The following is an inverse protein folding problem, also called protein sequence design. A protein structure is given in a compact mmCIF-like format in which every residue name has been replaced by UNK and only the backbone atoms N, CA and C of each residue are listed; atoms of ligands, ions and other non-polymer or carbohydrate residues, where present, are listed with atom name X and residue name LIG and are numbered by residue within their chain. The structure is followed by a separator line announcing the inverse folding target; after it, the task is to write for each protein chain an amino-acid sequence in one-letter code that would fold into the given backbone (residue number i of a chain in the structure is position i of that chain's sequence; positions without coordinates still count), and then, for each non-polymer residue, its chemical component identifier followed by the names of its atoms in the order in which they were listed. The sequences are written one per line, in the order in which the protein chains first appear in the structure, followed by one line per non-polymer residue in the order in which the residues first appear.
data_IF_812790833653
#
_entry.id   IF_812790833653
#
_cell.length_a   1.000
_cell.length_b   1.000
_cell.length_c   1.000
_cell.angle_alpha   90.00
_cell.angle_beta   90.00
_cell.angle_gamma   90.00
#
_symmetry.space_group_name_H-M   'P 1'
#
loop_
_entity.id
_entity.type
_entity.pdbx_description
1 polymer ?
#
# COMPACT_ATOMS: atom_id res chain seq x y z
N UNK A 1 12.97 -26.10 -31.27
CA UNK A 1 12.82 -24.48 -30.62
C UNK A 1 11.61 -24.68 -29.37
N UNK A 2 12.01 -24.54 -28.01
CA UNK A 2 10.76 -24.94 -27.34
C UNK A 2 10.33 -23.83 -26.41
N UNK A 3 8.91 -23.52 -26.12
CA UNK A 3 8.33 -22.05 -25.91
C UNK A 3 9.30 -21.31 -24.49
N UNK A 4 9.34 -20.10 -24.78
CA UNK A 4 9.79 -19.30 -23.28
C UNK A 4 8.11 -19.02 -22.58
N UNK A 5 8.51 -20.36 -21.96
CA UNK A 5 7.00 -19.88 -20.83
C UNK A 5 7.24 -18.53 -20.41
N UNK A 6 6.46 -17.22 -20.56
CA UNK A 6 6.12 -15.69 -20.45
C UNK A 6 5.45 -15.65 -19.37
N UNK A 7 5.96 -16.07 -17.91
CA UNK A 7 5.13 -15.88 -16.87
C UNK A 7 5.35 -14.62 -16.60
N UNK A 8 3.95 -13.87 -17.13
CA UNK A 8 3.27 -12.65 -16.48
C UNK A 8 2.53 -12.90 -15.53
N UNK A 9 3.21 -13.22 -14.29
CA UNK A 9 2.57 -13.00 -13.23
C UNK A 9 1.62 -11.68 -12.66
N UNK A 10 0.05 -11.22 -13.08
CA UNK A 10 -0.37 -10.47 -13.69
C UNK A 10 -0.39 -9.97 -12.07
N UNK A 11 -0.16 -8.58 -11.78
CA UNK A 11 -0.70 -7.85 -10.57
C UNK A 11 0.15 -8.15 -9.50
N UNK A 12 1.62 -7.80 -9.52
CA UNK A 12 2.67 -7.16 -8.31
C UNK A 12 2.02 -5.78 -8.42
N UNK A 13 0.92 -5.74 -7.48
CA UNK A 13 0.54 -4.22 -7.09
C UNK A 13 2.04 -3.41 -6.37
N UNK A 14 2.52 -2.73 -7.47
CA UNK A 14 4.08 -1.51 -6.93
C UNK A 14 3.36 -0.92 -5.89
N UNK A 15 3.80 -1.14 -4.73
CA UNK A 15 3.52 -0.07 -3.79
C UNK A 15 4.39 0.63 -3.69
N UNK A 16 4.01 2.57 -3.71
CA UNK A 16 4.88 3.33 -3.62
C UNK A 16 4.25 4.62 -2.07
N UNK A 17 5.81 5.04 -1.39
CA UNK A 17 5.33 6.35 -0.64
C UNK A 17 4.37 7.26 -1.59
N UNK A 18 3.66 7.58 -1.14
CA UNK A 18 3.16 8.88 -1.17
C UNK A 18 1.31 8.35 -1.86
N UNK A 19 1.10 7.28 -2.65
CA UNK A 19 0.16 6.24 -2.70
C UNK A 19 -1.15 6.58 -1.28
N UNK A 20 -2.24 6.66 -2.07
CA UNK A 20 -3.21 6.44 -0.68
C UNK A 20 -4.23 5.13 -0.50
N UNK A 21 -4.73 4.68 0.98
CA UNK A 21 -5.28 4.03 0.49
C UNK A 21 -6.47 4.16 1.74
N UNK A 22 -7.23 3.59 1.62
CA UNK A 22 -8.83 4.02 2.40
C UNK A 22 -8.70 2.68 3.10
N UNK A 23 -9.12 2.95 4.36
CA UNK A 23 -9.20 2.23 5.54
C UNK A 23 -10.10 2.58 6.44
N UNK A 24 -11.41 1.86 7.30
CA UNK A 24 -12.16 2.38 7.84
C UNK A 24 -12.83 3.96 6.99
N UNK A 25 -13.22 4.03 6.08
CA UNK A 25 -13.86 5.03 5.27
C UNK A 25 -12.61 6.11 5.41
N UNK A 26 -11.70 6.47 6.23
CA UNK A 26 -10.37 7.10 5.77
C UNK A 26 -9.47 6.80 5.06
N UNK A 27 -9.03 8.10 4.18
CA UNK A 27 -7.96 7.84 3.56
C UNK A 27 -6.54 8.08 4.61
N UNK A 28 -6.07 7.52 4.21
CA UNK A 28 -4.91 7.42 4.57
C UNK A 28 -3.04 7.38 3.63
N UNK A 29 -2.50 8.06 4.11
CA UNK A 29 -1.35 7.93 2.66
C UNK A 29 -0.23 7.15 3.14
N UNK A 30 0.70 6.75 2.51
CA UNK A 30 1.69 5.53 2.46
C UNK A 30 2.91 6.91 2.96
N UNK A 31 3.44 6.88 4.33
CA UNK A 31 4.47 7.73 4.41
C UNK A 31 6.23 7.11 4.38
N UNK A 32 5.54 5.47 4.43
CA UNK A 32 7.29 4.85 5.09
C UNK A 32 7.14 3.50 4.38
N UNK A 33 8.19 2.82 3.83
CA UNK A 33 7.87 1.70 3.36
C UNK A 33 9.22 0.82 4.02
N UNK A 34 9.43 -0.05 4.82
CA UNK A 34 10.77 -0.70 5.84
C UNK A 34 10.45 -1.93 5.33
N UNK A 35 10.82 -2.68 5.01
CA UNK A 35 11.37 -4.54 4.64
C UNK A 35 9.90 -4.71 4.35
N UNK A 36 9.09 -5.42 5.41
CA UNK A 36 7.63 -5.62 5.24
C UNK A 36 6.36 -5.11 5.85
N UNK A 37 7.07 -3.84 6.03
CA UNK A 37 5.96 -2.88 6.70
C UNK A 37 5.90 -1.83 5.95
N UNK A 38 4.66 -1.47 6.13
CA UNK A 38 3.81 0.09 5.43
C UNK A 38 3.36 1.14 6.53
N UNK A 39 4.08 2.10 7.42
CA UNK A 39 3.64 3.03 7.84
C UNK A 39 2.49 4.01 6.99
N UNK A 40 1.38 3.84 7.30
CA UNK A 40 0.46 4.75 6.67
C UNK A 40 0.09 6.17 7.62
N UNK A 41 0.12 7.32 7.03
CA UNK A 41 -0.49 8.88 7.74
C UNK A 41 -1.39 9.26 7.14
N UNK A 42 -2.05 10.01 8.30
CA UNK A 42 -3.19 10.91 8.25
C UNK A 42 -3.50 12.11 8.70
N UNK A 43 -3.77 12.89 8.46
CA UNK A 43 -4.07 14.23 8.85
C UNK A 43 -5.44 14.21 10.07
N UNK A 44 -5.70 14.08 10.91
CA UNK A 44 -7.27 14.13 11.94
C UNK A 44 -7.87 15.45 11.70
N UNK A 45 -9.09 15.28 11.63
CA UNK A 45 -9.98 16.54 11.59
C UNK A 45 -9.60 17.88 12.87
N UNK A 46 -9.08 17.19 13.61
CA UNK A 46 -8.78 17.76 15.13
C UNK A 46 -7.53 18.16 15.15
N UNK A 47 -6.80 18.30 13.88
CA UNK A 47 -5.24 18.92 13.46
C UNK A 47 -4.00 18.36 14.18
N UNK A 48 -5.17 16.77 14.86
CA UNK A 48 -3.73 15.96 15.30
C UNK A 48 -2.86 14.75 14.36
N UNK A 49 -2.22 14.69 13.79
CA UNK A 49 -1.85 13.47 12.79
C UNK A 49 -2.07 12.15 13.50
N UNK A 50 -2.43 11.49 12.47
CA UNK A 50 -2.48 10.36 13.12
C UNK A 50 -1.52 8.69 12.23
N UNK A 51 -0.45 8.05 12.90
CA UNK A 51 -0.19 6.82 12.05
C UNK A 51 -0.11 5.47 12.44
N UNK A 52 -0.21 4.77 11.60
CA UNK A 52 -0.71 3.21 11.52
C UNK A 52 0.36 2.66 10.83
N UNK A 53 0.66 1.18 11.32
CA UNK A 53 1.52 0.02 10.79
C UNK A 53 0.82 -0.82 10.34
N UNK A 54 1.01 -1.62 8.95
CA UNK A 54 0.40 -2.54 8.21
C UNK A 54 1.52 -3.36 7.52
N UNK A 55 1.38 -4.94 7.46
CA UNK A 55 2.08 -5.62 6.57
C UNK A 55 1.73 -5.24 4.69
N UNK A 56 2.77 -5.39 4.14
CA UNK A 56 2.87 -5.00 2.52
C UNK A 56 1.45 -5.79 2.01
N UNK A 57 1.19 -7.05 2.39
CA UNK A 57 0.43 -7.89 1.86
C UNK A 57 -1.04 -7.40 2.12
N UNK A 58 -1.20 -7.13 3.43
CA UNK A 58 -2.60 -5.90 3.97
C UNK A 58 -2.98 -4.81 3.01
N UNK A 59 -1.80 -3.78 2.90
CA UNK A 59 -1.85 -2.47 2.15
C UNK A 59 -2.35 -3.03 0.42
N UNK A 60 -1.50 -4.18 0.14
CA UNK A 60 -1.57 -4.39 -1.59
C UNK A 60 -3.17 -5.03 -1.22
N UNK A 61 -4.02 -5.47 -0.68
CA UNK A 61 -4.98 -5.78 -0.86
C UNK A 61 -6.18 -4.93 -1.30
N UNK A 62 -5.43 -3.38 -0.36
CA UNK A 62 -6.43 -2.24 -0.23
C UNK A 62 -6.13 -1.00 -1.64
N UNK A 63 -5.13 -1.51 -2.22
CA UNK A 63 -4.66 -0.82 -3.67
C UNK A 63 -5.65 -0.85 -4.49
N UNK A 64 -6.93 -0.09 -5.14
CA UNK A 64 -7.61 -0.60 -6.28
C UNK A 64 -6.46 0.04 -7.42
N UNK A 65 -7.00 -0.95 -8.67
CA UNK A 65 -6.05 -1.31 -9.90
C UNK A 65 -6.64 0.65 -10.89
#
# INVERSE_FOLDING_TARGET
MKEAINIRTKQDKLIRIGERVCIDDQEWKIAEIKNDSITLYRDGVDGKSNTTRQTVEQVKTLLHP
#
